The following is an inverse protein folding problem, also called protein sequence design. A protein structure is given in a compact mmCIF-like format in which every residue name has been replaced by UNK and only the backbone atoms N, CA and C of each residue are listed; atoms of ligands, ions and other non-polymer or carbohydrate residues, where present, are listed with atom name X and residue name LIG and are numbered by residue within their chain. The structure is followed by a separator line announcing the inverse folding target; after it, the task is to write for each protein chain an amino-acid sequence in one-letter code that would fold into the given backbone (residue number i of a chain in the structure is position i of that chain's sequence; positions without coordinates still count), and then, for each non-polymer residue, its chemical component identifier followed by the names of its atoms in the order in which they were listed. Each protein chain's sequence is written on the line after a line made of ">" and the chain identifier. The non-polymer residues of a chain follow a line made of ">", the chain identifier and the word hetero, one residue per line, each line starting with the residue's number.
data_IF_846983821026
#
_entry.id   IF_846983821026
#
_cell.length_a   1.000
_cell.length_b   1.000
_cell.length_c   1.000
_cell.angle_alpha   90.00
_cell.angle_beta   90.00
_cell.angle_gamma   90.00
#
_symmetry.space_group_name_H-M   'P 1'
#
loop_
_entity.id
_entity.type
_entity.pdbx_description
1 polymer ?
#
# COMPACT_ATOMS: atom_id res chain seq x y z
N UNK A 1 -33.25 -9.25 -3.01
CA UNK A 1 -33.62 -8.27 -2.47
C UNK A 1 -34.91 -9.12 -0.94
N UNK A 2 -35.05 -8.87 0.02
CA UNK A 2 -35.70 -9.40 1.02
C UNK A 2 -36.92 -7.91 2.19
N UNK A 3 -38.11 -8.60 1.34
CA UNK A 3 -38.82 -7.56 2.34
C UNK A 3 -39.73 -8.01 3.80
N UNK A 4 -39.90 -7.50 4.45
CA UNK A 4 -40.02 -7.50 5.84
C UNK A 4 -41.08 -6.62 5.94
N UNK A 5 -42.40 -6.80 6.27
CA UNK A 5 -43.28 -6.01 6.66
C UNK A 5 -43.11 -6.17 8.40
N UNK A 6 -42.61 -5.08 9.24
CA UNK A 6 -42.92 -5.10 10.70
C UNK A 6 -43.41 -4.02 11.01
N UNK A 7 -44.79 -3.88 11.59
CA UNK A 7 -45.19 -3.36 12.95
C UNK A 7 -44.43 -2.50 13.83
N UNK A 8 -43.97 -1.47 13.87
CA UNK A 8 -43.22 -0.69 14.71
C UNK A 8 -44.37 0.40 15.02
N UNK A 9 -45.18 0.95 15.85
CA UNK A 9 -45.67 1.45 16.19
C UNK A 9 -47.08 1.71 15.81
N UNK A 10 -48.23 0.64 14.90
CA UNK A 10 -49.33 0.94 14.25
C UNK A 10 -48.88 1.62 12.32
N UNK A 11 -47.67 1.77 12.04
CA UNK A 11 -47.92 2.18 10.92
C UNK A 11 -46.76 1.10 10.22
N UNK A 12 -47.07 1.17 9.04
CA UNK A 12 -46.30 -0.19 7.62
C UNK A 12 -45.06 0.40 7.46
N UNK A 13 -44.27 -0.15 7.67
CA UNK A 13 -42.60 0.23 7.24
C UNK A 13 -42.17 -0.90 6.26
N UNK A 14 -41.19 -0.17 5.84
CA UNK A 14 -41.13 -1.35 4.25
C UNK A 14 -39.40 -1.63 4.91
N UNK A 15 -39.07 -2.61 5.40
CA UNK A 15 -37.49 -2.76 5.47
C UNK A 15 -36.98 -3.65 4.34
N UNK A 16 -35.85 -3.02 3.79
CA UNK A 16 -34.83 -3.44 2.43
C UNK A 16 -33.73 -3.58 3.05
N UNK A 17 -33.64 -4.86 2.93
CA UNK A 17 -32.09 -5.48 3.10
C UNK A 17 -31.27 -5.68 2.00
N UNK A 18 -30.18 -5.23 1.27
CA UNK A 18 -29.33 -4.62 -0.03
C UNK A 18 -28.19 -5.22 0.47
N UNK A 19 -27.63 -6.67 -0.31
CA UNK A 19 -26.23 -7.50 0.16
C UNK A 19 -25.40 -6.69 -0.60
N UNK A 20 -24.22 -6.82 -0.85
CA UNK A 20 -23.08 -5.96 -1.01
C UNK A 20 -23.14 -7.08 -2.80
N UNK A 21 -22.52 -6.60 -3.46
CA UNK A 21 -22.73 -7.39 -4.81
C UNK A 21 -21.21 -7.94 -5.35
N UNK A 22 -20.91 -8.77 -5.80
CA UNK A 22 -19.82 -9.39 -6.05
C UNK A 22 -18.46 -8.22 -6.76
N UNK A 23 -17.24 -7.88 -6.40
CA UNK A 23 -16.54 -7.08 -6.88
C UNK A 23 -16.34 -6.48 -8.54
N UNK A 24 -16.84 -7.76 -9.42
CA UNK A 24 -16.54 -7.60 -10.74
C UNK A 24 -17.71 -6.61 -11.25
N UNK A 25 -19.18 -6.85 -10.20
CA UNK A 25 -20.53 -5.87 -10.31
C UNK A 25 -20.52 -4.35 -9.96
N UNK A 26 -19.36 -4.44 -9.40
CA UNK A 26 -19.02 -2.69 -8.67
C UNK A 26 -18.05 -1.86 -9.91
N UNK A 27 -18.69 -0.44 -10.21
CA UNK A 27 -20.23 -0.14 -9.39
C UNK A 27 -21.29 -0.29 -9.65
N UNK A 28 -22.14 -0.87 -8.68
CA UNK A 28 -23.65 0.08 -9.47
C UNK A 28 -23.92 0.49 -9.59
N UNK A 29 -24.86 1.02 -10.74
CA UNK A 29 -25.37 2.41 -11.07
C UNK A 29 -26.58 2.49 -11.63
N UNK A 30 -27.41 3.71 -11.59
CA UNK A 30 -28.77 3.82 -12.03
C UNK A 30 -28.93 3.87 -13.53
N UNK A 31 -29.77 3.23 -13.47
CA UNK A 31 -30.42 3.48 -14.88
C UNK A 31 -29.36 2.61 -16.08
N UNK A 32 -28.42 1.84 -15.81
CA UNK A 32 -27.02 1.40 -16.57
C UNK A 32 -26.23 2.30 -17.29
N UNK A 33 -26.35 3.73 -16.69
CA UNK A 33 -25.70 4.88 -17.02
C UNK A 33 -24.49 5.02 -15.84
N UNK A 34 -22.85 4.33 -15.94
CA UNK A 34 -21.70 4.36 -14.73
C UNK A 34 -21.72 5.41 -14.56
N UNK A 35 -22.31 6.52 -15.15
CA UNK A 35 -21.89 8.02 -14.01
C UNK A 35 -22.67 8.30 -13.11
N UNK A 36 -23.86 7.70 -13.13
CA UNK A 36 -24.57 7.56 -11.72
C UNK A 36 -24.38 6.30 -10.88
N UNK A 37 -23.40 6.31 -10.40
CA UNK A 37 -22.83 5.46 -9.36
C UNK A 37 -22.63 6.52 -7.86
N UNK A 38 -23.51 5.89 -6.83
CA UNK A 38 -23.09 6.69 -5.60
C UNK A 38 -22.89 6.19 -5.03
N UNK A 39 -21.75 6.51 -3.56
CA UNK A 39 -21.35 5.65 -2.15
C UNK A 39 -22.19 6.47 -1.29
N UNK A 40 -22.54 5.23 -0.48
CA UNK A 40 -22.62 5.64 0.56
C UNK A 40 -22.29 5.95 2.20
N UNK A 41 -21.87 7.06 2.29
CA UNK A 41 -20.88 7.47 3.51
C UNK A 41 -22.21 7.71 4.96
N UNK A 42 -21.60 8.03 5.99
CA UNK A 42 -22.08 8.16 7.11
C UNK A 42 -23.52 9.30 7.65
N UNK A 43 -22.96 10.58 6.53
CA UNK A 43 -23.76 11.59 6.41
C UNK A 43 -24.70 11.30 5.11
N UNK A 44 -24.83 10.48 3.92
CA UNK A 44 -25.95 10.30 3.43
C UNK A 44 -25.52 9.69 1.99
N UNK A 45 -26.30 10.10 0.92
CA UNK A 45 -25.14 9.00 -0.68
C UNK A 45 -24.71 10.06 -1.42
N UNK A 46 -23.63 9.87 -1.76
CA UNK A 46 -22.89 10.62 -2.55
C UNK A 46 -22.75 10.12 -3.95
N UNK A 47 -22.98 11.28 -4.97
CA UNK A 47 -22.71 10.93 -6.17
C UNK A 47 -20.91 10.76 -6.74
N UNK A 48 -20.36 10.00 -7.07
CA UNK A 48 -18.90 9.95 -7.53
C UNK A 48 -19.08 10.79 -8.32
N UNK A 49 -17.88 11.58 -8.27
CA UNK A 49 -17.35 12.79 -9.10
C UNK A 49 -16.68 12.00 -10.57
N UNK A 50 -16.05 12.08 -11.12
CA UNK A 50 -15.66 11.24 -12.28
C UNK A 50 -14.22 11.02 -12.17
N UNK A 51 -13.58 11.53 -11.19
CA UNK A 51 -12.41 11.05 -10.79
C UNK A 51 -12.38 9.99 -10.15
N UNK A 52 -13.19 10.07 -8.80
CA UNK A 52 -13.32 9.27 -7.98
C UNK A 52 -13.81 7.89 -9.10
N UNK A 53 -15.26 8.21 -9.48
CA UNK A 53 -15.74 6.93 -10.69
C UNK A 53 -14.41 6.09 -11.20
N UNK A 54 -13.57 7.22 -11.88
CA UNK A 54 -12.43 6.27 -12.42
C UNK A 54 -11.78 5.74 -11.55
N UNK A 55 -11.60 6.13 -10.38
CA UNK A 55 -10.41 5.62 -9.30
C UNK A 55 -11.00 4.31 -8.32
N UNK A 56 -12.55 4.14 -8.69
CA UNK A 56 -13.32 3.15 -8.04
C UNK A 56 -12.98 2.18 -8.80
N UNK A 57 -13.44 2.23 -10.33
CA UNK A 57 -13.16 1.53 -11.46
C UNK A 57 -11.65 1.21 -11.35
N UNK A 58 -11.07 1.91 -11.26
CA UNK A 58 -9.21 1.57 -11.37
C UNK A 58 -9.00 0.34 -10.47
N UNK A 59 -9.46 0.95 -9.03
CA UNK A 59 -9.52 0.04 -7.87
C UNK A 59 -9.97 -1.06 -7.80
N UNK A 60 -10.64 -1.70 -9.02
CA UNK A 60 -11.76 -3.00 -8.90
C UNK A 60 -10.33 -3.57 -10.03
N UNK A 61 -9.80 -3.10 -10.82
CA UNK A 61 -9.21 -3.99 -12.39
C UNK A 61 -7.38 -3.51 -11.41
N UNK A 62 -7.18 -3.34 -10.43
CA UNK A 62 -6.01 -3.22 -9.52
C UNK A 62 -5.64 -4.99 -9.50
N UNK A 63 -6.34 -5.73 -9.50
CA UNK A 63 -5.57 -6.86 -9.56
C UNK A 63 -4.39 -7.45 -10.48
N UNK A 64 -3.24 -6.48 -10.25
CA UNK A 64 -1.89 -7.28 -10.64
C UNK A 64 -1.75 -5.42 -11.11
N UNK A 65 -1.74 -4.49 -10.70
CA UNK A 65 -0.90 -3.11 -10.76
C UNK A 65 0.50 -3.39 -10.82
N UNK A 66 0.59 -3.68 -9.30
CA UNK A 66 2.15 -4.21 -8.67
C UNK A 66 2.78 -4.70 -9.40
N UNK A 67 2.01 -6.37 -10.26
CA UNK A 67 3.26 -7.23 -10.55
C UNK A 67 3.13 -7.17 -12.17
N UNK A 68 2.79 -6.33 -12.85
CA UNK A 68 2.75 -5.93 -14.28
C UNK A 68 4.43 -5.64 -14.53
N UNK A 69 4.10 -6.08 -15.74
CA UNK A 69 5.56 -5.80 -16.05
C UNK A 69 6.24 -4.66 -16.72
N UNK A 70 7.20 -3.98 -16.76
CA UNK A 70 8.00 -2.65 -16.92
C UNK A 70 8.51 -3.34 -18.30
N UNK A 71 8.42 -3.45 -19.75
CA UNK A 71 8.92 -3.58 -20.75
C UNK A 71 10.32 -3.05 -20.95
N UNK A 72 11.51 -3.97 -21.31
CA UNK A 72 12.82 -3.19 -21.32
C UNK A 72 13.24 -2.34 -20.08
N UNK A 73 13.37 -3.00 -19.21
CA UNK A 73 13.74 -2.60 -17.81
C UNK A 73 14.68 -3.71 -17.43
N UNK A 74 15.72 -3.39 -16.50
CA UNK A 74 16.42 -4.27 -15.73
C UNK A 74 16.63 -4.07 -15.07
N UNK A 75 18.00 -4.08 -14.02
CA UNK A 75 18.94 -4.00 -13.07
C UNK A 75 19.20 -2.31 -13.27
N UNK A 76 19.62 -1.73 -14.45
CA UNK A 76 19.93 -0.69 -14.51
C UNK A 76 19.27 0.67 -14.26
N UNK A 77 17.66 0.36 -14.18
CA UNK A 77 16.53 0.97 -13.22
C UNK A 77 16.33 1.14 -11.99
N UNK A 78 17.29 -0.03 -11.34
CA UNK A 78 17.49 -0.06 -9.70
C UNK A 78 17.96 0.64 -9.18
N UNK A 79 18.49 0.95 -7.57
CA UNK A 79 19.09 0.75 -6.56
C UNK A 79 19.70 -0.23 -6.37
N UNK A 80 20.98 -0.52 -6.86
CA UNK A 80 21.10 -1.92 -5.94
C UNK A 80 21.71 -1.55 -4.95
N UNK A 81 22.25 -0.62 -4.40
CA UNK A 81 22.56 -0.55 -2.64
C UNK A 81 21.23 -0.62 -1.77
N UNK A 82 20.02 -0.11 -2.17
CA UNK A 82 18.81 -0.63 -1.82
C UNK A 82 18.37 -1.89 -1.52
N UNK A 83 18.89 -2.64 -2.88
CA UNK A 83 18.69 -4.00 -3.15
C UNK A 83 19.62 -4.86 -1.76
N UNK A 84 21.12 -4.39 -1.72
CA UNK A 84 21.63 -4.92 -0.83
C UNK A 84 21.82 -4.78 0.37
N UNK A 85 20.99 -3.32 1.30
CA UNK A 85 20.37 -3.41 2.41
C UNK A 85 18.85 -4.44 2.58
N UNK A 86 18.53 -4.51 1.42
CA UNK A 86 17.29 -5.61 1.78
C UNK A 86 17.52 -7.07 1.75
N UNK A 87 18.81 -7.28 1.17
CA UNK A 87 19.47 -8.60 1.45
C UNK A 87 20.02 -8.95 2.53
N UNK A 88 20.56 -7.77 3.12
CA UNK A 88 20.59 -8.08 4.69
C UNK A 88 19.65 -7.85 5.75
N UNK A 89 18.71 -7.09 5.70
CA UNK A 89 17.47 -7.11 6.29
C UNK A 89 17.44 -8.62 6.52
N UNK A 90 17.37 -9.80 5.37
CA UNK A 90 16.77 -10.24 4.95
C UNK A 90 17.45 -11.53 5.70
N UNK A 91 18.76 -11.37 5.71
CA UNK A 91 20.17 -12.10 6.49
C UNK A 91 20.21 -11.68 8.13
N UNK A 92 19.10 -10.83 8.34
CA UNK A 92 19.70 -10.36 9.50
C UNK A 92 18.24 -11.32 10.60
N UNK A 93 17.27 -11.47 9.76
CA UNK A 93 15.56 -12.24 10.03
C UNK A 93 16.24 -13.35 9.53
N UNK A 94 16.19 -13.88 8.71
CA UNK A 94 16.48 -15.57 8.39
C UNK A 94 17.96 -15.99 7.94
N UNK A 95 19.08 -16.08 8.30
CA UNK A 95 20.41 -16.27 7.93
C UNK A 95 20.31 -17.35 7.17
N UNK A 96 19.53 -18.22 7.14
CA UNK A 96 19.47 -19.38 6.19
C UNK A 96 18.04 -19.52 5.23
N UNK A 97 17.78 -18.52 5.05
CA UNK A 97 17.23 -17.94 3.78
C UNK A 97 18.00 -18.70 2.42
N UNK A 98 17.44 -19.48 1.67
CA UNK A 98 17.44 -19.64 -0.28
C UNK A 98 17.94 -18.44 -0.41
N UNK A 99 17.53 -17.14 -0.69
CA UNK A 99 17.33 -16.41 -0.70
C UNK A 99 18.92 -15.88 -1.41
N UNK A 100 19.12 -15.51 -0.26
CA UNK A 100 20.79 -15.04 -0.16
C UNK A 100 21.43 -15.62 -0.99
N UNK A 101 21.58 -16.87 -1.39
CA UNK A 101 22.18 -17.47 -2.55
C UNK A 101 22.19 -17.17 -3.69
N UNK A 102 21.00 -16.35 -4.09
CA UNK A 102 20.51 -16.09 -5.40
C UNK A 102 21.20 -14.76 -6.09
N UNK A 103 21.51 -14.87 -7.29
CA UNK A 103 21.83 -13.60 -8.10
C UNK A 103 20.73 -12.59 -7.78
N UNK A 104 21.08 -11.22 -8.56
CA UNK A 104 20.15 -9.87 -8.52
C UNK A 104 18.94 -10.56 -9.09
N UNK A 105 19.01 -11.18 -10.01
CA UNK A 105 17.61 -11.39 -11.45
C UNK A 105 17.17 -12.42 -10.71
N UNK A 106 17.56 -13.65 -10.35
CA UNK A 106 16.98 -14.65 -9.51
C UNK A 106 16.13 -14.28 -8.29
N UNK A 107 16.67 -13.27 -7.38
CA UNK A 107 16.31 -12.76 -6.30
C UNK A 107 15.12 -12.15 -6.57
N UNK A 108 15.53 -11.06 -7.84
CA UNK A 108 14.01 -10.32 -7.75
C UNK A 108 12.91 -11.17 -8.27
N UNK A 109 13.18 -11.56 -9.17
CA UNK A 109 11.95 -13.18 -9.54
C UNK A 109 11.74 -13.74 -8.48
N UNK A 110 12.26 -14.49 -7.00
CA UNK A 110 11.92 -14.93 -6.53
C UNK A 110 11.05 -13.96 -5.25
N UNK A 111 11.15 -12.97 -5.14
CA UNK A 111 10.04 -11.65 -4.48
C UNK A 111 9.26 -10.77 -5.62
N UNK A 112 8.95 -11.33 -6.59
CA UNK A 112 8.13 -10.70 -7.68
C UNK A 112 8.63 -9.05 -8.24
N UNK A 113 9.91 -8.63 -8.03
CA UNK A 113 10.70 -7.93 -8.13
C UNK A 113 11.03 -7.47 -10.23
N UNK A 114 11.26 -8.89 -10.14
CA UNK A 114 11.05 -9.58 -12.23
C UNK A 114 9.98 -10.06 -12.44
N UNK A 115 10.24 -9.89 -13.74
CA UNK A 115 9.25 -11.07 -13.97
C UNK A 115 9.23 -11.22 -15.85
N UNK A 116 8.73 -12.32 -16.29
CA UNK A 116 8.79 -12.61 -17.60
C UNK A 116 7.60 -12.85 -17.92
N UNK A 117 6.73 -12.80 -18.51
CA UNK A 117 5.32 -13.13 -19.73
C UNK A 117 6.07 -14.02 -20.50
N UNK A 118 5.60 -15.61 -20.59
CA UNK A 118 6.02 -16.76 -21.32
C UNK A 118 5.30 -16.48 -22.47
N UNK A 119 3.91 -16.05 -22.77
CA UNK A 119 3.14 -16.46 -23.65
C UNK A 119 3.66 -15.14 -24.45
N UNK A 120 3.69 -13.50 -24.43
CA UNK A 120 4.09 -12.51 -24.72
C UNK A 120 6.06 -12.57 -25.00
N UNK A 121 6.38 -13.13 -24.45
CA UNK A 121 8.21 -13.36 -24.02
C UNK A 121 8.59 -11.62 -23.62
N UNK A 122 7.65 -10.92 -22.87
CA UNK A 122 8.03 -9.59 -22.43
C UNK A 122 8.96 -9.96 -20.89
N UNK A 123 9.94 -8.84 -20.77
CA UNK A 123 10.85 -9.19 -19.53
C UNK A 123 11.26 -8.24 -19.12
N UNK A 124 10.99 -8.04 -17.51
CA UNK A 124 11.30 -6.63 -17.08
C UNK A 124 11.07 -6.75 -15.40
N UNK A 125 11.49 -5.20 -15.14
CA UNK A 125 10.62 -5.18 -13.53
C UNK A 125 9.07 -4.93 -13.21
N UNK A 126 8.80 -5.40 -12.58
CA UNK A 126 7.43 -5.05 -11.66
C UNK A 126 7.45 -3.58 -11.89
N UNK A 127 6.37 -3.24 -11.10
CA UNK A 127 5.95 -1.96 -10.79
C UNK A 127 6.60 -2.06 -8.92
N UNK A 128 5.95 -3.28 -8.57
CA UNK A 128 6.61 -3.48 -7.48
C UNK A 128 7.97 -3.93 -7.26
N UNK A 129 9.31 -4.02 -8.33
CA UNK A 129 10.56 -4.00 -7.88
C UNK A 129 11.30 -2.53 -7.98
N UNK A 130 9.86 -1.47 -9.13
CA UNK A 130 10.56 -0.73 -9.33
C UNK A 130 10.04 0.17 -8.17
N UNK A 131 9.15 0.18 -7.48
CA UNK A 131 8.45 1.20 -6.24
C UNK A 131 9.30 0.81 -4.95
N UNK A 132 10.05 -0.81 -4.76
CA UNK A 132 10.34 -0.78 -3.67
C UNK A 132 12.24 -0.64 -3.94
N UNK A 133 12.30 -0.96 -4.90
CA UNK A 133 14.57 -0.79 -4.99
C UNK A 133 14.73 0.29 -6.26
N UNK A 134 13.97 1.12 -6.70
CA UNK A 134 14.04 2.01 -7.69
C UNK A 134 15.11 2.73 -7.41
N UNK A 135 15.40 3.56 -8.65
CA UNK A 135 15.63 4.99 -8.59
C UNK A 135 14.47 6.02 -8.44
N UNK A 136 14.54 7.15 -7.81
CA UNK A 136 13.39 8.24 -7.59
C UNK A 136 12.97 8.44 -9.15
N UNK A 137 13.98 9.01 -9.56
CA UNK A 137 13.89 9.61 -11.48
C UNK A 137 12.91 8.87 -12.15
N UNK A 138 13.44 7.52 -11.96
CA UNK A 138 12.84 6.44 -12.83
C UNK A 138 11.30 6.03 -12.50
N UNK A 139 11.05 6.23 -10.86
CA UNK A 139 10.16 5.58 -10.08
C UNK A 139 9.28 7.17 -10.61
N UNK A 140 9.37 8.65 -10.86
CA UNK A 140 9.08 9.56 -10.88
C UNK A 140 8.45 9.40 -12.82
N UNK A 141 9.39 9.23 -13.21
CA UNK A 141 8.74 9.10 -14.82
C UNK A 141 7.94 8.15 -15.19
N UNK A 142 7.51 7.28 -14.76
CA UNK A 142 6.50 6.46 -14.98
C UNK A 142 4.96 6.40 -14.14
N UNK A 143 5.64 7.14 -12.79
CA UNK A 143 4.64 7.69 -11.29
C UNK A 143 4.88 8.88 -11.57
N UNK A 144 3.98 10.32 -12.27
CA UNK A 144 5.09 11.62 -11.61
C UNK A 144 4.07 11.61 -10.23
N UNK A 145 2.85 11.06 -9.69
CA UNK A 145 2.16 11.86 -8.57
C UNK A 145 2.78 10.79 -7.25
N UNK A 146 4.10 9.85 -7.78
CA UNK A 146 4.97 9.32 -6.71
C UNK A 146 5.18 10.14 -5.27
N UNK A 147 4.69 10.61 -3.94
CA UNK A 147 5.03 10.86 -3.00
C UNK A 147 4.90 10.45 -1.73
N UNK A 148 5.91 10.08 -0.99
CA UNK A 148 5.67 9.39 0.43
C UNK A 148 5.92 10.78 1.35
N UNK A 149 5.16 10.95 2.45
CA UNK A 149 5.20 11.89 3.17
C UNK A 149 4.96 11.57 4.61
N UNK A 150 6.10 11.37 5.50
CA UNK A 150 5.80 11.48 6.82
C UNK A 150 5.57 12.72 7.56
N UNK A 151 5.11 12.65 8.39
CA UNK A 151 4.81 13.97 9.58
C UNK A 151 4.20 13.43 10.99
N UNK A 152 5.02 14.43 12.17
CA UNK A 152 4.67 14.54 13.10
C UNK A 152 4.06 15.63 13.49
N UNK A 153 2.91 15.35 14.26
CA UNK A 153 2.23 16.63 14.94
C UNK A 153 3.12 17.22 16.41
N UNK A 154 2.95 17.22 16.97
CA UNK A 154 3.19 17.91 18.57
C UNK A 154 1.82 18.14 18.97
N UNK A 155 1.58 18.46 20.53
CA UNK A 155 0.23 19.18 20.96
C UNK A 155 0.23 20.40 20.29
N UNK A 156 1.16 21.39 19.53
CA UNK A 156 1.39 22.43 19.05
C UNK A 156 0.55 22.19 17.48
N UNK A 157 0.38 23.46 16.84
CA UNK A 157 -0.10 23.35 15.66
C UNK A 157 1.10 23.48 14.45
N UNK A 158 2.44 22.93 14.71
CA UNK A 158 3.83 22.88 13.98
C UNK A 158 3.87 21.78 14.13
N UNK A 159 4.33 20.87 12.98
CA UNK A 159 5.01 19.52 12.54
C UNK A 159 6.47 19.95 13.64
N UNK A 160 6.33 18.97 14.09
CA UNK A 160 8.01 18.45 15.05
C UNK A 160 8.63 18.16 13.86
N UNK A 161 8.58 16.99 13.27
CA UNK A 161 9.25 16.15 12.16
C UNK A 161 8.20 16.29 10.65
N UNK A 162 9.14 16.23 9.67
CA UNK A 162 8.34 15.79 8.29
C UNK A 162 9.51 15.49 7.47
N UNK A 163 9.59 14.53 6.79
CA UNK A 163 10.18 13.70 5.76
C UNK A 163 9.66 13.24 4.77
N UNK A 164 10.87 13.39 3.41
CA UNK A 164 9.61 13.02 2.19
C UNK A 164 10.28 12.00 1.31
N UNK A 165 10.15 12.05 0.66
CA UNK A 165 10.95 10.74 -0.51
C UNK A 165 12.20 11.25 -0.94
N UNK A 166 11.97 12.71 -1.51
CA UNK A 166 13.20 13.29 -1.60
C UNK A 166 14.34 13.99 -0.40
N UNK A 167 13.76 13.54 0.93
CA UNK A 167 15.08 13.61 2.13
C UNK A 167 16.09 12.25 2.21
N UNK A 168 15.74 11.38 0.78
CA UNK A 168 15.52 10.15 1.64
C UNK A 168 16.85 9.85 0.34
N UNK A 169 17.86 9.12 0.20
CA UNK A 169 18.74 8.76 -0.63
C UNK A 169 18.19 8.35 -2.34
N UNK A 170 17.52 7.49 -1.89
CA UNK A 170 16.43 6.90 -3.36
C UNK A 170 15.07 7.23 -3.55
N UNK A 171 14.24 7.86 -1.78
CA UNK A 171 13.24 8.06 -2.20
C UNK A 171 12.56 7.09 -2.37
N UNK A 172 12.82 5.30 -2.55
CA UNK A 172 12.10 4.34 -3.01
C UNK A 172 11.31 4.03 -1.56
N UNK A 173 10.42 2.81 -1.80
CA UNK A 173 9.44 2.20 -0.54
C UNK A 173 10.43 2.03 0.60
N UNK A 174 11.88 0.93 0.32
CA UNK A 174 12.35 0.26 1.49
C UNK A 174 13.30 1.14 1.84
N UNK A 175 13.71 2.03 1.39
CA UNK A 175 14.81 3.63 2.23
C UNK A 175 13.32 4.29 2.74
N UNK A 176 12.51 4.68 2.40
CA UNK A 176 11.28 5.21 3.22
C UNK A 176 11.14 4.18 4.59
N UNK A 177 11.16 2.97 4.23
CA UNK A 177 10.66 2.49 5.22
C UNK A 177 11.80 1.98 5.97
N UNK A 178 13.09 2.16 6.17
CA UNK A 178 14.36 2.48 6.76
C UNK A 178 14.30 3.38 7.58
N UNK A 179 13.97 4.69 7.23
CA UNK A 179 13.96 5.74 7.57
C UNK A 179 13.05 6.05 8.93
N UNK A 180 12.08 5.64 8.46
CA UNK A 180 10.62 5.99 9.31
C UNK A 180 9.68 4.74 10.24
N UNK A 181 10.68 3.02 9.73
CA UNK A 181 10.21 2.15 11.48
C UNK A 181 10.57 2.37 12.06
N UNK A 182 12.07 2.97 12.48
CA UNK A 182 12.79 3.00 13.61
C UNK A 182 12.09 4.45 14.66
N UNK A 183 11.87 5.33 13.90
CA UNK A 183 10.74 6.66 14.61
C UNK A 183 9.31 5.49 14.93
N UNK A 184 8.79 5.10 14.39
CA UNK A 184 7.11 4.22 14.60
C UNK A 184 7.78 3.57 15.78
N UNK A 185 8.31 2.64 15.83
CA UNK A 185 8.75 1.60 16.54
C UNK A 185 9.51 1.68 17.99
N UNK A 186 9.83 2.73 17.94
CA UNK A 186 10.67 3.74 19.13
C UNK A 186 9.59 4.39 19.92
N UNK A 187 8.77 4.83 19.39
CA UNK A 187 7.52 5.58 20.20
C UNK A 187 6.28 4.39 20.46
N UNK A 188 6.34 3.34 19.78
CA UNK A 188 5.33 2.46 20.18
C UNK A 188 5.57 1.79 21.66
N UNK A 189 7.17 1.41 21.73
CA UNK A 189 7.86 1.11 23.06
C UNK A 189 7.40 1.99 24.26
N UNK A 190 7.74 2.98 23.63
CA UNK A 190 7.89 4.14 25.07
C UNK A 190 6.74 4.41 25.62
N UNK A 191 4.98 3.88 24.67
CA UNK A 191 4.02 4.19 25.62
C UNK A 191 3.07 3.11 26.34
N UNK A 192 3.92 1.76 26.09
CA UNK A 192 3.49 0.83 26.17
C UNK A 192 4.25 -0.49 26.93
N UNK A 193 4.82 -0.18 28.31
CA UNK A 193 5.81 -0.98 29.06
C UNK A 193 4.81 -2.09 29.53
N UNK A 194 4.62 -2.97 29.17
CA UNK A 194 4.28 -4.07 29.82
C UNK A 194 5.10 -4.99 30.37
N UNK A 195 5.59 -5.04 31.30
CA UNK A 195 5.96 -5.80 32.82
C UNK A 195 5.45 -6.96 32.32
N UNK A 196 5.87 -7.99 31.86
CA UNK A 196 5.34 -9.78 31.74
C UNK A 196 6.98 -10.64 32.09
N UNK A 197 6.57 -10.84 33.53
CA UNK A 197 7.64 -11.87 34.20
C UNK A 197 8.95 -12.03 33.82
N UNK A 198 9.83 -10.83 34.42
CA UNK A 198 11.03 -10.92 34.41
C UNK A 198 12.09 -11.17 33.20
N UNK A 199 11.67 -11.28 31.98
CA UNK A 199 12.45 -11.32 30.68
C UNK A 199 11.85 -10.06 29.90
N UNK A 200 13.11 -9.55 29.83
CA UNK A 200 12.78 -8.81 28.76
C UNK A 200 12.71 -9.44 27.14
N UNK A 201 11.80 -9.01 26.72
CA UNK A 201 11.16 -8.99 24.78
C UNK A 201 11.50 -8.30 24.18
N UNK A 202 12.81 -7.67 23.29
CA UNK A 202 12.74 -6.43 22.39
C UNK A 202 11.50 -6.21 21.79
N UNK A 203 10.37 -7.19 21.41
CA UNK A 203 9.59 -7.16 20.13
C UNK A 203 7.83 -7.13 21.31
N UNK A 204 7.16 -5.95 21.32
CA UNK A 204 5.81 -6.23 21.93
C UNK A 204 5.12 -6.28 20.97
N UNK A 205 3.89 -7.02 21.39
CA UNK A 205 3.01 -7.23 19.58
C UNK A 205 2.24 -5.96 19.34
N UNK A 206 2.09 -5.02 20.05
CA UNK A 206 2.27 -3.37 19.41
C UNK A 206 3.01 -3.40 18.22
N UNK A 207 4.32 -3.56 18.30
CA UNK A 207 5.41 -3.38 17.64
C UNK A 207 5.43 -3.95 16.49
N UNK A 208 5.21 -5.23 16.86
CA UNK A 208 3.88 -6.16 15.57
C UNK A 208 3.55 -5.90 14.25
N UNK A 209 2.50 -5.89 15.30
CA UNK A 209 1.16 -5.01 14.23
C UNK A 209 1.71 -3.82 13.82
N UNK A 210 2.20 -2.68 14.13
CA UNK A 210 2.42 -1.69 13.60
C UNK A 210 3.55 -2.30 12.41
N UNK A 211 4.46 -2.96 12.64
CA UNK A 211 5.25 -2.94 11.71
C UNK A 211 4.46 -3.89 10.47
N UNK A 212 3.90 -4.78 10.55
CA UNK A 212 2.35 -5.40 10.00
C UNK A 212 1.89 -4.46 9.47
N UNK A 213 0.83 -3.21 10.17
CA UNK A 213 0.30 -2.57 9.30
C UNK A 213 0.92 -1.54 8.19
N UNK A 214 2.30 -1.37 9.15
CA UNK A 214 3.17 -0.34 8.14
C UNK A 214 3.55 -0.82 6.78
N UNK A 215 3.79 -2.28 6.64
CA UNK A 215 4.14 -2.86 5.52
C UNK A 215 2.56 -2.91 4.25
N UNK A 216 1.52 -3.24 5.25
CA UNK A 216 0.90 -3.75 4.54
C UNK A 216 0.09 -2.30 3.54
N UNK A 217 0.48 -0.80 4.50
CA UNK A 217 0.49 0.40 4.05
C UNK A 217 1.40 0.97 3.06
N UNK A 218 2.31 0.68 2.70
CA UNK A 218 3.02 0.47 1.93
C UNK A 218 3.11 -0.41 0.73
N UNK A 219 1.99 -1.58 1.06
CA UNK A 219 2.33 -2.04 -0.22
C UNK A 219 0.75 -2.36 -0.97
N UNK A 220 -0.32 -2.01 0.08
CA UNK A 220 -1.37 -1.74 -0.69
C UNK A 220 -1.60 -0.28 -1.17
N UNK A 221 -1.08 0.27 -0.88
CA UNK A 221 -0.91 2.19 -1.42
C UNK A 221 -1.88 2.40 -2.69
N UNK A 222 -2.27 3.11 -2.87
CA UNK A 222 -2.53 3.49 -4.67
C UNK A 222 -1.50 4.48 -5.33
N UNK A 223 -0.22 4.22 -5.77
CA UNK A 223 0.77 4.73 -6.48
C UNK A 223 0.37 5.15 -7.91
N UNK A 224 -0.58 4.47 -8.28
CA UNK A 224 -0.98 4.98 -9.85
C UNK A 224 -2.27 5.57 -9.99
N UNK A 225 -2.67 6.37 -9.01
CA UNK A 225 -3.57 7.42 -8.87
C UNK A 225 -3.40 8.85 -8.77
N UNK A 226 -4.07 9.49 -9.38
CA UNK A 226 -4.06 11.38 -9.38
C UNK A 226 -3.53 12.17 -8.37
N UNK A 227 -3.78 10.72 -7.20
CA UNK A 227 -3.59 11.75 -6.24
C UNK A 227 -2.14 11.44 -4.99
N UNK A 228 -1.56 12.05 -4.12
CA UNK A 228 -0.61 12.59 -3.17
C UNK A 228 -0.75 10.72 -2.78
N UNK A 229 0.15 9.69 -2.95
CA UNK A 229 0.54 8.20 -2.80
C UNK A 229 0.41 7.93 -1.68
N UNK A 230 0.96 8.58 -0.65
CA UNK A 230 1.41 8.37 0.96
C UNK A 230 1.52 9.37 1.79
N UNK A 231 0.65 9.53 2.85
CA UNK A 231 0.55 10.33 4.03
C UNK A 231 0.43 10.06 5.29
N UNK A 232 1.74 9.98 6.12
CA UNK A 232 1.39 9.48 7.30
C UNK A 232 1.76 10.71 8.36
N UNK A 233 0.65 10.98 9.20
CA UNK A 233 0.56 11.87 10.30
C UNK A 233 0.19 11.19 11.50
#
# INVERSE_FOLDING_TARGET
>A
MKYYDTTSTGKNVIAVYVQKTENHHLPVHLNGDITQSYIRLNTGDHKLSQNELRNYLSSYTKNHQDSKIIPNTSLGELNLATLQKYRQYIKNYNPSSPLLALDDIEFLRKINGYAKDIESGKEGLTYAGLLTFGKLYIIRSLLPQYFLDYKEKDNSERYSKRITCDDIEDGNLFEFYLAISPILFDFAKNRHFALHNSKRTEENQITESLREAFINMLTHSDYFNNSVSLLIE
#
